data_IF_173116102773
#
_entry.id   IF_173116102773
#
_cell.length_a   1.000
_cell.length_b   1.000
_cell.length_c   1.000
_cell.angle_alpha   90.00
_cell.angle_beta   90.00
_cell.angle_gamma   90.00
#
_symmetry.space_group_name_H-M   'P 1'
#
loop_
_entity.id
_entity.type
_entity.pdbx_description
1 polymer ?
#
# COMPACT_ATOMS: atom_id res chain seq x y z
N UNK A 1 15.64 6.28 16.32
CA UNK A 1 14.76 7.21 15.39
C UNK A 1 13.84 6.61 15.39
N UNK A 2 12.63 6.59 15.66
CA UNK A 2 11.22 5.93 14.83
C UNK A 2 11.35 5.83 13.52
N UNK A 3 11.52 5.00 12.94
CA UNK A 3 10.49 4.57 11.33
C UNK A 3 9.42 4.19 11.49
N UNK A 4 8.52 5.01 10.57
CA UNK A 4 7.51 5.40 10.92
C UNK A 4 7.08 4.86 8.74
N UNK A 5 5.58 4.44 9.37
CA UNK A 5 5.15 3.61 7.92
C UNK A 5 3.69 3.39 8.17
N UNK A 6 2.98 3.37 6.53
CA UNK A 6 1.32 2.69 6.68
C UNK A 6 1.55 1.44 6.56
N UNK A 7 0.52 0.71 6.73
CA UNK A 7 -0.22 -0.40 5.95
C UNK A 7 -1.93 -0.11 5.17
N UNK A 8 -1.58 -0.83 4.33
CA UNK A 8 -2.84 -0.40 3.21
C UNK A 8 -3.38 -2.17 3.09
N UNK A 9 -4.62 -2.31 2.74
CA UNK A 9 -5.15 -2.85 1.92
C UNK A 9 -5.97 -2.28 0.81
N UNK A 10 -6.05 -2.65 -0.47
CA UNK A 10 -6.49 -2.54 -1.57
C UNK A 10 -7.38 -3.96 -1.81
N UNK A 11 -8.75 -3.56 -1.57
CA UNK A 11 -10.13 -4.50 -1.36
C UNK A 11 -10.83 -4.82 -3.07
N UNK A 12 -11.17 -5.92 -3.13
CA UNK A 12 -11.63 -6.16 -4.35
C UNK A 12 -12.79 -5.07 -4.69
N UNK A 13 -13.39 -4.39 -3.72
CA UNK A 13 -14.29 -3.27 -3.76
C UNK A 13 -13.63 -2.03 -4.71
N UNK A 14 -12.41 -1.85 -4.60
CA UNK A 14 -11.72 -1.00 -5.16
C UNK A 14 -11.57 0.22 -3.87
N UNK A 15 -11.90 -0.26 -2.81
CA UNK A 15 -11.71 0.86 -1.30
C UNK A 15 -11.08 0.46 -0.88
N UNK A 16 -10.01 1.15 -0.33
CA UNK A 16 -8.66 1.28 0.50
C UNK A 16 -8.72 1.24 2.14
N UNK A 17 -8.10 0.41 3.04
CA UNK A 17 -8.11 0.76 4.41
C UNK A 17 -6.67 0.78 4.48
N UNK A 18 -6.37 1.62 5.71
CA UNK A 18 -4.91 2.30 5.77
C UNK A 18 -5.02 2.29 7.64
N UNK A 19 -3.79 2.41 8.14
CA UNK A 19 -3.37 2.31 9.65
C UNK A 19 -1.95 2.68 9.07
N UNK A 20 -1.61 3.40 10.06
CA UNK A 20 -0.18 3.51 11.01
C UNK A 20 0.20 2.78 11.99
N UNK A 21 1.89 2.61 11.41
CA UNK A 21 2.60 2.46 12.37
C UNK A 21 4.17 3.19 12.85
N UNK A 22 4.72 2.64 13.89
CA UNK A 22 5.20 4.06 14.24
C UNK A 22 6.68 3.40 14.55
N UNK A 23 7.00 2.15 14.76
CA UNK A 23 8.12 1.26 14.94
C UNK A 23 9.01 0.75 13.56
N UNK A 24 9.93 0.84 13.14
CA UNK A 24 10.89 -0.80 12.65
C UNK A 24 9.96 -0.94 11.09
N UNK A 25 9.81 0.24 10.22
CA UNK A 25 8.60 0.28 9.07
C UNK A 25 10.07 0.20 8.12
N UNK A 26 10.98 -0.23 8.46
CA UNK A 26 11.86 -0.46 7.13
C UNK A 26 11.74 -2.14 6.51
N UNK A 27 12.46 -1.99 5.18
CA UNK A 27 12.23 -3.36 4.62
C UNK A 27 12.32 -4.73 5.14
N UNK A 28 13.77 -4.41 5.64
CA UNK A 28 14.02 -5.95 6.44
C UNK A 28 13.27 -6.47 7.94
N UNK A 29 12.51 -5.40 8.15
CA UNK A 29 11.78 -5.77 9.38
C UNK A 29 10.20 -5.51 9.26
N UNK A 30 9.42 -4.93 8.82
CA UNK A 30 8.15 -4.98 8.72
C UNK A 30 7.76 -5.21 7.30
N UNK A 31 8.33 -4.44 6.21
CA UNK A 31 8.65 -5.31 4.83
C UNK A 31 9.07 -7.12 4.97
N UNK A 32 9.59 -7.79 5.68
CA UNK A 32 9.68 -8.91 6.13
C UNK A 32 8.59 -9.61 6.51
N UNK A 33 8.36 -9.21 7.62
CA UNK A 33 7.15 -9.59 8.51
C UNK A 33 5.70 -9.67 7.72
N UNK A 34 5.16 -8.69 7.00
CA UNK A 34 4.18 -8.50 6.22
C UNK A 34 3.96 -9.40 4.98
N UNK A 35 5.02 -9.76 4.46
CA UNK A 35 5.39 -10.89 3.17
C UNK A 35 5.39 -12.30 3.71
N UNK A 36 5.93 -11.97 5.21
CA UNK A 36 6.33 -14.06 5.57
C UNK A 36 4.37 -14.04 6.21
N UNK A 37 3.81 -13.55 7.37
CA UNK A 37 3.16 -14.01 7.97
C UNK A 37 1.64 -13.16 7.70
N UNK A 38 1.75 -12.38 7.04
CA UNK A 38 0.41 -11.86 6.77
C UNK A 38 0.39 -11.75 4.77
N UNK A 39 -0.20 -12.93 4.46
CA UNK A 39 -0.04 -13.38 3.24
C UNK A 39 -1.33 -13.82 2.97
N UNK A 40 -2.50 -13.82 3.07
CA UNK A 40 -3.80 -14.16 3.13
C UNK A 40 -4.43 -12.82 3.35
N UNK A 41 -5.58 -12.60 2.80
CA UNK A 41 -6.66 -11.23 2.63
C UNK A 41 -6.90 -11.22 4.08
N UNK A 42 -7.63 -12.47 4.92
CA UNK A 42 -8.09 -12.44 5.89
C UNK A 42 -7.02 -12.00 7.64
N UNK A 43 -6.26 -12.64 7.18
CA UNK A 43 -5.07 -12.17 8.41
C UNK A 43 -4.57 -10.44 8.08
N UNK A 44 -4.76 -9.74 6.35
CA UNK A 44 -4.39 -8.65 6.58
C UNK A 44 -5.58 -7.77 6.78
N UNK A 45 -6.70 -7.81 6.49
CA UNK A 45 -8.01 -7.64 7.53
C UNK A 45 -7.80 -7.40 8.65
N UNK A 46 -8.01 -8.78 9.30
CA UNK A 46 -7.61 -8.87 10.91
C UNK A 46 -6.27 -7.72 11.78
N UNK A 47 -4.89 -7.80 11.21
CA UNK A 47 -4.54 -7.02 11.07
C UNK A 47 -4.87 -5.50 11.39
N UNK A 48 -5.41 -5.14 10.14
CA UNK A 48 -5.90 -3.64 9.73
C UNK A 48 -7.34 -3.53 10.52
N UNK A 49 -8.38 -4.34 11.24
CA UNK A 49 -9.68 -3.93 11.82
C UNK A 49 -9.11 -3.14 13.43
N UNK A 50 -7.57 -3.75 13.90
CA UNK A 50 -7.63 -3.03 15.47
C UNK A 50 -6.99 -1.92 15.57
N UNK A 51 -6.55 -0.89 14.11
CA UNK A 51 -6.35 -0.19 14.13
C UNK A 51 -4.75 0.72 14.17
N UNK A 52 -4.05 1.78 14.41
CA UNK A 52 -3.05 2.05 14.52
C UNK A 52 -2.19 1.45 15.50
N UNK A 53 -0.66 0.97 15.28
CA UNK A 53 0.46 0.21 15.54
C UNK A 53 1.20 1.04 16.14
N UNK A 54 1.88 0.73 17.34
CA UNK A 54 3.12 1.33 18.09
C UNK A 54 4.11 0.35 17.25
N UNK A 55 3.86 -1.14 16.97
CA UNK A 55 5.07 -2.04 16.41
C UNK A 55 4.51 -3.16 15.88
N UNK A 56 4.69 -3.61 14.99
CA UNK A 56 4.17 -4.81 14.31
C UNK A 56 4.80 -5.89 14.42
N UNK A 57 4.19 -7.06 14.96
CA UNK A 57 4.64 -8.16 15.36
C UNK A 57 4.21 -9.50 14.41
N UNK A 58 5.00 -11.08 14.57
CA UNK A 58 4.29 -11.66 13.43
C UNK A 58 2.79 -12.46 13.84
N UNK A 59 2.48 -12.17 14.78
CA UNK A 59 1.17 -12.03 15.51
C UNK A 59 0.24 -11.10 15.64
N UNK A 60 -1.25 -11.44 15.56
CA UNK A 60 -2.06 -10.39 15.71
C UNK A 60 -2.18 -10.59 17.62
N UNK A 61 -2.65 -11.58 18.07
CA UNK A 61 -3.45 -12.01 18.92
C UNK A 61 -1.64 -12.44 19.80
N UNK A 62 -1.73 -12.16 21.23
CA UNK A 62 -1.28 -12.59 22.64
C UNK A 62 -2.06 -13.84 22.95
N UNK A 63 -1.24 -15.12 23.35
CA UNK A 63 -1.33 -15.70 24.45
C UNK A 63 -1.14 -15.63 25.96
N UNK A 64 -0.90 -14.25 26.34
CA UNK A 64 -0.50 -14.37 27.61
C UNK A 64 -1.42 -13.22 27.75
N UNK A 65 -2.35 -13.72 29.31
CA UNK A 65 -3.26 -12.29 29.58
C UNK A 65 -2.54 -10.94 30.04
N UNK A 66 -1.45 -10.79 29.96
CA UNK A 66 -0.35 -9.77 30.60
C UNK A 66 0.16 -8.84 29.40
N UNK A 67 -0.07 -9.54 28.13
CA UNK A 67 0.20 -8.12 27.28
C UNK A 67 -0.35 -7.00 27.27
N UNK A 68 0.32 -5.75 27.09
CA UNK A 68 -0.11 -4.79 27.08
C UNK A 68 1.03 -3.62 26.23
N UNK A 69 0.77 -2.25 26.33
CA UNK A 69 1.46 -1.65 25.44
C UNK A 69 3.22 -1.61 26.77
N UNK A 70 2.49 -1.31 27.86
CA UNK A 70 3.86 -1.64 29.13
C UNK A 70 4.30 -2.70 29.28
N UNK A 71 4.01 -3.25 28.66
CA UNK A 71 4.46 -5.16 29.13
C UNK A 71 4.14 -5.77 27.60
N UNK A 72 5.02 -5.85 26.40
CA UNK A 72 4.26 -5.83 25.13
C UNK A 72 5.19 -7.74 25.57
N UNK A 73 3.89 -8.63 24.91
CA UNK A 73 4.89 -10.06 24.38
C UNK A 73 5.39 -9.94 22.79
N UNK A 74 6.68 -10.64 23.11
CA UNK A 74 7.63 -10.93 21.87
C UNK A 74 7.09 -11.52 20.78
N UNK A 75 7.14 -10.97 19.68
CA UNK A 75 6.35 -11.27 18.14
C UNK A 75 4.77 -10.83 18.43
N UNK A 76 4.37 -10.17 19.01
CA UNK A 76 3.10 -9.78 19.10
C UNK A 76 2.78 -8.06 18.23
N UNK A 77 1.90 -8.24 17.90
CA UNK A 77 1.26 -7.05 17.53
C UNK A 77 1.15 -5.98 18.77
N UNK A 78 1.76 -4.61 18.93
CA UNK A 78 1.34 -3.81 19.95
C UNK A 78 0.06 -2.63 19.18
N UNK A 79 -1.04 -2.64 19.62
CA UNK A 79 -1.84 -1.48 19.10
C UNK A 79 -2.06 -0.44 20.02
N UNK A 80 -1.89 0.80 19.72
CA UNK A 80 -2.56 2.11 20.13
C UNK A 80 -3.99 1.90 20.92
N UNK A 81 -4.30 1.90 20.68
CA UNK A 81 -6.09 1.33 20.87
C UNK A 81 -6.66 0.60 21.62
N UNK A 82 -6.13 -1.13 21.00
CA UNK A 82 -5.91 -2.19 22.26
C UNK A 82 -5.43 -2.01 23.29
N UNK A 83 -4.27 -1.75 22.98
CA UNK A 83 -2.94 -2.40 24.16
C UNK A 83 -2.77 -0.96 24.78
N UNK A 84 -3.14 0.07 24.96
CA UNK A 84 -2.92 1.53 25.63
C UNK A 84 -4.10 2.32 25.81
N UNK A 85 -5.41 1.84 25.45
CA UNK A 85 -6.51 2.37 25.27
C UNK A 85 -6.44 4.13 24.33
N UNK A 86 -5.96 3.79 23.50
CA UNK A 86 -6.43 5.22 22.83
C UNK A 86 -6.94 5.58 22.12
N UNK A 87 -7.54 6.53 22.22
CA UNK A 87 -8.99 6.91 21.44
C UNK A 87 -8.74 7.78 19.95
N UNK A 88 -9.24 7.35 18.78
CA UNK A 88 -8.92 7.58 17.53
C UNK A 88 -7.98 7.10 16.95
N UNK A 89 -7.64 5.85 17.09
CA UNK A 89 -6.78 5.15 16.45
C UNK A 89 -6.97 3.81 15.04
N UNK A 90 -8.50 4.09 15.32
CA UNK A 90 -9.22 3.15 13.97
C UNK A 90 -8.42 3.49 12.77
N UNK A 91 -8.88 2.42 11.98
CA UNK A 91 -8.48 2.54 10.56
C UNK A 91 -9.41 3.52 9.83
N UNK A 92 -8.17 3.84 8.71
CA UNK A 92 -9.10 5.24 7.71
C UNK A 92 -9.69 4.07 6.29
N UNK A 93 -10.18 4.84 6.14
CA UNK A 93 -11.15 4.34 5.13
C UNK A 93 -10.94 5.29 3.42
N UNK A 94 -10.86 5.14 2.70
CA UNK A 94 -10.86 5.57 1.33
C UNK A 94 -11.28 4.77 0.19
N UNK A 95 -12.29 5.48 -0.24
CA UNK A 95 -13.92 5.10 -1.18
C UNK A 95 -12.96 4.31 -2.23
N UNK A 96 -11.90 4.95 -2.96
CA UNK A 96 -11.04 4.49 -3.94
C UNK A 96 -9.30 4.62 -4.23
N UNK A 97 -8.61 4.18 -4.77
CA UNK A 97 -6.95 4.39 -4.85
C UNK A 97 -6.45 5.53 -5.59
N UNK A 98 -7.65 6.33 -5.91
CA UNK A 98 -7.15 7.95 -6.34
C UNK A 98 -7.17 8.81 -4.96
N UNK A 99 -8.83 8.65 -4.58
CA UNK A 99 -8.85 9.40 -2.72
C UNK A 99 -7.87 8.92 -1.45
N UNK A 100 -7.20 7.90 -1.37
CA UNK A 100 -6.52 7.46 -1.13
C UNK A 100 -5.35 7.79 -1.20
N UNK A 101 -4.55 7.99 -2.51
CA UNK A 101 -3.16 8.80 -2.66
C UNK A 101 -3.34 10.16 -2.41
N UNK A 102 -4.93 10.69 -2.72
CA UNK A 102 -4.57 12.53 -2.57
C UNK A 102 -4.71 12.49 -0.91
N UNK A 103 -5.69 11.97 0.04
CA UNK A 103 -5.89 11.83 1.51
C UNK A 103 -5.42 10.78 2.32
N UNK A 104 -4.40 9.71 1.89
CA UNK A 104 -3.99 9.06 2.62
C UNK A 104 -3.12 9.82 3.32
N UNK A 105 -2.46 8.77 4.42
CA UNK A 105 -1.17 9.43 5.15
C UNK A 105 -0.26 8.35 4.84
N UNK A 106 0.98 9.31 4.63
CA UNK A 106 2.44 9.01 3.75
C UNK A 106 3.23 9.12 5.71
N UNK A 107 3.88 8.11 5.33
CA UNK A 107 5.40 7.74 5.96
C UNK A 107 6.64 7.66 5.09
N UNK A 108 7.69 7.01 5.97
CA UNK A 108 8.67 6.70 5.39
C UNK A 108 8.83 6.00 4.60
N UNK A 109 7.71 4.72 5.27
CA UNK A 109 7.68 3.17 4.17
C UNK A 109 6.20 3.30 4.57
N UNK A 110 5.75 3.22 3.09
CA UNK A 110 4.07 2.57 2.96
C UNK A 110 3.99 1.43 2.39
N UNK A 111 3.35 0.57 3.05
CA UNK A 111 3.25 -0.70 2.53
C UNK A 111 1.34 -0.77 2.35
N UNK A 112 1.55 -1.64 0.74
CA UNK A 112 -0.08 -2.14 0.56
C UNK A 112 -0.09 -3.41 -0.09
N UNK A 113 -1.52 -4.17 0.49
CA UNK A 113 -1.35 -5.17 0.10
C UNK A 113 -2.62 -5.52 -1.28
N UNK A 114 -2.84 -5.58 -2.45
CA UNK A 114 -3.58 -6.12 -3.23
C UNK A 114 -4.53 -7.30 -3.03
N UNK A 115 -6.17 -7.00 -2.44
CA UNK A 115 -6.56 -8.35 -2.14
C UNK A 115 -6.82 -9.22 -3.59
N UNK A 116 -6.79 -8.73 -4.70
CA UNK A 116 -7.38 -9.27 -5.87
C UNK A 116 -5.68 -10.22 -6.17
N UNK A 117 -4.62 -10.05 -5.90
CA UNK A 117 -3.59 -10.48 -6.51
C UNK A 117 -3.11 -11.05 -4.61
N UNK A 118 -3.49 -10.91 -4.12
CA UNK A 118 -2.53 -11.29 -2.56
C UNK A 118 -1.14 -11.18 -2.28
N UNK A 119 -1.15 -10.04 -2.80
CA UNK A 119 -0.07 -9.55 -2.60
C UNK A 119 0.64 -8.29 -2.25
N UNK A 120 1.82 -8.12 -1.37
CA UNK A 120 2.48 -6.77 -0.98
C UNK A 120 3.10 -6.35 -2.12
N UNK A 121 2.82 -4.85 -1.39
CA UNK A 121 3.60 -3.46 -3.03
C UNK A 121 4.50 -2.30 -1.62
N UNK A 122 5.40 -2.46 -2.29
CA UNK A 122 5.79 -1.15 -1.49
C UNK A 122 5.04 0.66 -1.91
N UNK A 123 4.92 1.35 -1.39
CA UNK A 123 4.56 2.73 -2.52
C UNK A 123 5.04 3.91 -2.07
N UNK A 124 5.31 3.97 -3.36
CA UNK A 124 6.52 5.23 -3.36
C UNK A 124 5.77 7.09 -3.20
N UNK A 125 6.65 7.45 -2.21
CA UNK A 125 6.15 9.03 -1.76
C UNK A 125 6.17 10.08 -2.73
N UNK A 126 6.94 9.61 -3.63
CA UNK A 126 6.53 10.62 -5.27
C UNK A 126 5.30 11.27 -5.64
N UNK A 127 4.77 12.31 -4.92
CA UNK A 127 3.90 13.43 -5.30
C UNK A 127 4.04 14.00 -6.38
N UNK A 128 3.39 13.53 -7.08
CA UNK A 128 3.79 14.01 -9.00
C UNK A 128 4.04 12.89 -10.07
N UNK A 129 2.77 13.25 -10.85
CA UNK A 129 2.49 12.29 -12.33
C UNK A 129 2.66 10.72 -11.71
N UNK A 130 1.66 10.10 -12.31
CA UNK A 130 1.39 8.56 -11.98
C UNK A 130 1.81 7.81 -12.51
N UNK A 131 3.07 7.37 -12.62
CA UNK A 131 3.58 6.67 -12.84
C UNK A 131 3.25 5.28 -11.40
N UNK A 132 2.50 5.02 -11.99
CA UNK A 132 1.75 3.06 -11.63
C UNK A 132 2.97 2.62 -10.94
N UNK A 133 4.16 2.30 -12.11
CA UNK A 133 4.92 1.44 -11.91
C UNK A 133 6.24 2.12 -10.87
N UNK A 134 6.43 3.44 -11.02
CA UNK A 134 7.11 4.05 -9.21
C UNK A 134 6.52 4.09 -8.18
N UNK A 135 5.01 3.94 -8.25
CA UNK A 135 4.20 3.80 -6.89
C UNK A 135 4.17 2.67 -6.36
N UNK A 136 3.98 1.54 -7.49
CA UNK A 136 4.03 0.28 -6.77
C UNK A 136 5.60 -0.56 -7.40
N UNK A 137 5.99 -0.62 -6.22
CA UNK A 137 7.03 -1.45 -5.70
C UNK A 137 7.11 -3.05 -5.54
N UNK A 138 7.41 -4.10 -6.46
CA UNK A 138 6.76 -5.44 -5.78
C UNK A 138 8.14 -5.56 -4.53
N UNK A 139 7.72 -6.27 -3.22
CA UNK A 139 8.16 -6.55 -2.19
C UNK A 139 8.94 -8.03 -2.58
N UNK A 140 8.99 -8.25 -3.39
CA UNK A 140 9.64 -9.48 -4.18
C UNK A 140 10.83 -9.54 -4.75
N UNK A 141 10.74 -8.35 -5.48
CA UNK A 141 11.89 -7.86 -6.27
C UNK A 141 12.97 -6.84 -5.39
N UNK A 142 13.62 -7.94 -4.98
CA UNK A 142 15.29 -7.41 -4.34
C UNK A 142 16.46 -8.04 -5.15
N UNK A 143 15.37 -8.63 -6.20
CA UNK A 143 16.96 -9.25 -7.17
C UNK A 143 16.64 -9.38 -8.37
N UNK A 144 16.81 -8.43 -9.57
CA UNK A 144 17.50 -8.19 -10.62
C UNK A 144 16.31 -8.87 -11.47
N UNK A 145 15.37 -8.66 -11.80
CA UNK A 145 13.98 -8.51 -13.48
C UNK A 145 14.28 -7.01 -13.62
N UNK A 146 14.92 -7.10 -14.82
CA UNK A 146 15.25 -6.64 -16.47
C UNK A 146 13.72 -6.28 -16.93
N UNK A 147 12.41 -5.76 -16.30
CA UNK A 147 11.22 -5.35 -16.86
C UNK A 147 11.88 -3.88 -17.98
N UNK A 148 11.86 -4.24 -19.13
CA UNK A 148 12.33 -2.93 -20.03
C UNK A 148 11.72 -1.55 -19.85
N UNK A 149 11.99 -1.01 -18.49
CA UNK A 149 11.60 0.14 -18.32
C UNK A 149 11.57 1.22 -19.72
N UNK A 150 10.03 1.93 -20.35
CA UNK A 150 10.30 2.84 -21.54
C UNK A 150 11.52 3.62 -21.50
N UNK A 151 12.39 3.46 -22.30
CA UNK A 151 14.01 4.45 -22.63
C UNK A 151 13.42 5.70 -22.74
N UNK A 152 11.97 6.15 -23.23
CA UNK A 152 11.59 7.56 -23.26
C UNK A 152 9.95 7.68 -23.10
N UNK A 153 9.78 9.04 -22.95
CA UNK A 153 8.29 9.36 -23.03
C UNK A 153 7.40 8.61 -23.92
N UNK A 154 7.84 8.45 -25.24
CA UNK A 154 7.04 7.95 -26.10
C UNK A 154 6.62 6.34 -25.96
N UNK A 155 7.41 5.27 -25.46
CA UNK A 155 7.54 4.52 -25.16
C UNK A 155 6.33 4.38 -23.88
N UNK A 156 6.73 4.87 -22.92
CA UNK A 156 6.07 5.47 -21.59
C UNK A 156 4.29 5.77 -22.10
N UNK A 157 3.72 6.44 -23.02
CA UNK A 157 2.50 6.63 -23.20
C UNK A 157 2.13 5.31 -24.17
N UNK A 158 2.42 4.93 -24.99
CA UNK A 158 2.17 3.68 -25.53
C UNK A 158 1.73 2.08 -24.82
N UNK A 159 2.80 2.34 -23.96
CA UNK A 159 2.27 1.63 -23.23
C UNK A 159 1.39 1.76 -21.86
N UNK A 160 1.08 2.72 -21.49
CA UNK A 160 -0.21 3.23 -21.05
C UNK A 160 -1.69 3.02 -21.80
N UNK A 161 -1.40 3.78 -23.26
CA UNK A 161 -2.56 3.03 -23.91
C UNK A 161 -2.73 1.97 -23.91
N UNK A 162 -1.89 0.82 -23.96
CA UNK A 162 -2.39 -0.92 -24.07
C UNK A 162 -3.05 -0.97 -22.79
N UNK A 163 -2.71 -0.09 -21.38
CA UNK A 163 -3.06 -0.73 -20.57
C UNK A 163 -4.66 0.01 -20.25
N UNK A 164 -5.02 0.92 -21.01
CA UNK A 164 -5.98 1.57 -21.01
C UNK A 164 -6.88 0.82 -21.19
N UNK A 165 -6.94 0.11 -22.65
CA UNK A 165 -7.73 -0.93 -23.21
C UNK A 165 -7.67 -1.97 -22.29
N UNK A 166 -6.65 -2.51 -21.84
CA UNK A 166 -6.75 -3.80 -20.99
C UNK A 166 -7.87 -3.45 -19.60
N UNK A 167 -7.86 -2.63 -19.41
CA UNK A 167 -9.07 -2.09 -18.41
C UNK A 167 -10.34 -1.92 -18.70
N UNK A 168 -10.46 -1.21 -19.77
CA UNK A 168 -11.63 -1.18 -20.77
C UNK A 168 -11.96 -2.86 -20.73
N UNK A 169 -11.68 -3.71 -21.25
CA UNK A 169 -12.04 -4.83 -21.85
C UNK A 169 -12.27 -5.70 -20.25
N UNK A 170 -11.51 -5.53 -19.01
CA UNK A 170 -12.18 -6.09 -17.58
C UNK A 170 -13.32 -5.52 -16.99
N UNK A 171 -14.14 -4.00 -17.98
CA UNK A 171 -15.20 -3.27 -17.42
C UNK A 171 -14.65 -2.51 -16.40
N UNK A 172 -13.45 -2.07 -15.71
CA UNK A 172 -12.45 -1.37 -15.72
C UNK A 172 -12.63 -0.05 -16.09
N UNK A 173 -14.00 0.35 -16.18
CA UNK A 173 -14.20 2.15 -17.28
C UNK A 173 -13.77 2.96 -16.65
N UNK A 174 -13.83 3.60 -15.04
CA UNK A 174 -13.19 4.39 -14.15
C UNK A 174 -11.79 4.78 -14.09
N UNK A 175 -10.63 3.36 -14.36
CA UNK A 175 -9.50 3.18 -13.95
C UNK A 175 -8.81 3.81 -15.63
N UNK A 176 -9.84 3.36 -16.64
CA UNK A 176 -9.43 3.41 -17.99
C UNK A 176 -9.44 4.89 -18.03
N UNK A 177 -10.54 5.39 -17.52
CA UNK A 177 -10.88 7.21 -17.95
C UNK A 177 -9.82 7.90 -17.41
N UNK A 178 -9.81 7.84 -16.43
CA UNK A 178 -8.81 8.47 -15.63
C UNK A 178 -6.90 8.09 -16.41
N UNK A 179 -6.60 7.40 -16.28
CA UNK A 179 -5.75 7.17 -16.94
C UNK A 179 -5.14 7.44 -18.39
N UNK A 180 -6.64 7.56 -19.48
CA UNK A 180 -6.22 8.78 -20.35
C UNK A 180 -6.90 9.44 -20.57
N UNK A 181 -7.21 10.00 -19.31
CA UNK A 181 -6.79 11.80 -19.18
C UNK A 181 -5.70 12.03 -18.55
N UNK A 182 -5.37 11.45 -17.94
CA UNK A 182 -3.66 11.51 -18.12
C UNK A 182 -2.64 11.53 -18.93
N UNK A 183 -2.52 10.62 -19.97
CA UNK A 183 -2.14 10.39 -20.96
C UNK A 183 -2.58 11.35 -22.01
N UNK A 184 -3.89 11.76 -22.57
CA UNK A 184 -4.05 12.92 -23.04
C UNK A 184 -3.16 14.88 -22.32
N UNK A 185 -3.27 14.83 -20.97
CA UNK A 185 -2.79 15.45 -20.87
C UNK A 185 -1.11 15.93 -21.05
N UNK A 186 -0.17 15.09 -20.68
CA UNK A 186 0.98 14.37 -21.19
C UNK A 186 1.28 14.65 -22.85
N UNK A 187 0.10 14.01 -23.72
CA UNK A 187 0.08 14.34 -25.19
C UNK A 187 0.16 15.88 -25.59
N UNK A 188 -0.32 16.84 -24.59
CA UNK A 188 -0.47 18.12 -24.71
C UNK A 188 0.54 18.57 -24.69
N UNK A 189 1.52 18.51 -23.29
CA UNK A 189 2.60 18.93 -22.86
C UNK A 189 3.79 19.13 -23.64
N UNK A 190 3.82 17.85 -24.27
CA UNK A 190 4.70 17.46 -25.67
C UNK A 190 4.21 17.57 -27.03
N UNK A 191 3.47 18.50 -26.85
CA UNK A 191 3.02 18.71 -28.59
C UNK A 191 3.07 17.92 -29.69
N UNK A 192 1.94 16.83 -28.90
CA UNK A 192 1.50 15.66 -29.86
C UNK A 192 0.28 15.98 -30.13
N UNK A 193 -1.02 16.80 -29.24
CA UNK A 193 -2.15 17.24 -29.82
C UNK A 193 -2.35 17.97 -30.30
#
# INVERSE_FOLDING_TARGET
MATRGTISILKIDGSVEQIYTHWDSYLDHNGTILKTEYKTPELVKQLIRLGDLSSLGTRIDSINDTHSFDNPEEGVCVYYGRDRGEPNTSFRKFDDMIWFRLNGQWEEYNYLYVESEQHWYILSQRKGFLDLREFLQDLDETEDTTEQKPENLMDFIEFYKDKVEGYRSMGANSEAAVLNEVITDLEKILGFA
#
